data_IF_859010776987
#
_entry.id   IF_859010776987
#
_cell.length_a   1.000
_cell.length_b   1.000
_cell.length_c   1.000
_cell.angle_alpha   90.00
_cell.angle_beta   90.00
_cell.angle_gamma   90.00
#
_symmetry.space_group_name_H-M   'P 1'
#
loop_
_entity.id
_entity.type
_entity.pdbx_description
1 polymer ?
#
# COMPACT_ATOMS: atom_id res chain seq x y z
N UNK A 1 14.75 -12.84 -17.70
CA UNK A 1 13.46 -12.06 -17.01
C UNK A 1 13.64 -12.31 -15.98
N UNK A 2 13.33 -11.19 -14.87
CA UNK A 2 14.35 -10.79 -13.51
C UNK A 2 13.06 -11.57 -12.68
N UNK A 3 13.09 -12.85 -12.20
CA UNK A 3 12.27 -13.27 -10.96
C UNK A 3 12.32 -12.45 -9.63
N UNK A 4 10.51 -11.76 -9.73
CA UNK A 4 10.32 -10.92 -8.91
C UNK A 4 9.84 -11.94 -7.70
N UNK A 5 10.73 -12.02 -6.59
CA UNK A 5 10.61 -12.43 -5.54
C UNK A 5 9.36 -12.28 -4.88
N UNK A 6 8.57 -13.21 -4.22
CA UNK A 6 7.59 -12.51 -3.70
C UNK A 6 7.75 -12.09 -2.18
N UNK A 7 8.89 -12.40 -1.38
CA UNK A 7 9.37 -11.99 -0.63
C UNK A 7 9.58 -10.06 -0.52
N UNK A 8 9.67 -9.21 -1.64
CA UNK A 8 9.56 -7.79 -1.71
C UNK A 8 8.40 -7.49 -1.97
N UNK A 9 7.36 -8.04 -1.67
CA UNK A 9 5.54 -7.69 -1.28
C UNK A 9 5.55 -7.57 0.22
N UNK A 10 5.25 -6.53 0.75
CA UNK A 10 4.89 -6.49 2.54
C UNK A 10 4.05 -6.02 2.71
N UNK A 11 3.07 -6.48 3.55
CA UNK A 11 1.51 -6.60 4.08
C UNK A 11 1.68 -6.32 5.47
N UNK A 12 0.97 -5.06 5.82
CA UNK A 12 0.44 -5.00 7.17
C UNK A 12 -0.67 -4.38 7.25
N UNK A 13 -1.18 -5.11 8.31
CA UNK A 13 -2.55 -4.70 9.05
C UNK A 13 -2.76 -3.63 9.90
N UNK A 14 -3.83 -3.01 9.80
CA UNK A 14 -3.90 -1.56 10.99
C UNK A 14 -4.36 -2.19 11.93
N UNK A 15 -4.40 -1.98 13.05
CA UNK A 15 -4.37 -2.68 14.43
C UNK A 15 -5.87 -1.64 14.97
N UNK A 16 -6.58 -3.26 15.58
CA UNK A 16 -8.20 -2.88 15.64
C UNK A 16 -9.14 -2.77 15.00
N UNK A 17 -8.61 -3.24 13.61
CA UNK A 17 -8.99 -3.06 12.45
C UNK A 17 -9.35 -5.00 11.43
N UNK A 18 -10.16 -5.21 11.32
CA UNK A 18 -10.50 -6.62 10.73
C UNK A 18 -10.27 -6.94 9.30
N UNK A 19 -9.01 -7.32 8.74
CA UNK A 19 -8.56 -7.19 7.37
C UNK A 19 -9.67 -7.65 6.11
N UNK A 20 -11.01 -8.08 6.63
CA UNK A 20 -11.56 -8.13 6.08
C UNK A 20 -13.47 -7.22 5.59
N UNK A 21 -13.01 -6.26 6.83
CA UNK A 21 -13.86 -5.27 7.13
C UNK A 21 -13.22 -3.60 6.40
N UNK A 22 -12.19 -3.32 6.26
CA UNK A 22 -12.05 -2.30 5.87
C UNK A 22 -11.05 -2.26 4.47
N UNK A 23 -11.03 -1.31 3.81
CA UNK A 23 -10.74 -0.70 2.52
C UNK A 23 -8.86 -1.43 2.09
N UNK A 24 -8.49 -1.89 0.94
CA UNK A 24 -7.05 -1.98 0.99
C UNK A 24 -6.08 -0.74 0.36
N UNK A 25 -5.25 -0.46 1.09
CA UNK A 25 -3.88 0.82 0.32
C UNK A 25 -3.13 0.35 0.21
N UNK A 26 -2.66 0.42 -1.36
CA UNK A 26 -1.62 0.03 -2.36
C UNK A 26 -0.62 0.96 -1.99
N UNK A 27 0.66 1.22 -1.51
CA UNK A 27 1.80 1.82 -2.08
C UNK A 27 2.50 1.77 -3.09
N UNK A 28 2.74 2.47 -3.74
CA UNK A 28 3.23 2.20 -5.12
C UNK A 28 4.42 2.83 -4.97
N UNK A 29 6.03 2.83 -5.24
CA UNK A 29 7.21 3.23 -4.66
C UNK A 29 7.79 3.62 -6.00
N UNK A 30 7.82 3.32 -7.67
CA UNK A 30 7.88 3.57 -8.71
C UNK A 30 9.00 2.27 -8.73
N UNK A 31 8.63 1.30 -8.54
CA UNK A 31 9.85 0.22 -8.51
C UNK A 31 9.45 -1.01 -9.40
N UNK A 32 9.96 -2.03 -10.09
CA UNK A 32 9.68 -3.59 -10.68
C UNK A 32 8.75 -4.27 -9.97
N UNK A 33 8.97 -4.28 -9.07
CA UNK A 33 7.76 -5.07 -8.20
C UNK A 33 6.37 -4.17 -7.45
N UNK A 34 6.05 -2.64 -8.27
CA UNK A 34 4.97 -2.36 -7.95
C UNK A 34 3.80 -3.10 -8.59
N UNK A 35 4.02 -4.13 -9.90
CA UNK A 35 3.03 -4.58 -10.75
C UNK A 35 2.45 -5.89 -9.84
N UNK A 36 3.32 -6.59 -8.87
CA UNK A 36 3.38 -8.10 -8.26
C UNK A 36 2.10 -7.48 -6.99
N UNK A 37 3.05 -6.03 -6.62
CA UNK A 37 1.89 -5.75 -5.32
C UNK A 37 0.74 -5.19 -5.81
N UNK A 38 0.64 -4.84 -6.36
CA UNK A 38 -0.92 -4.49 -7.64
C UNK A 38 -1.88 -5.48 -7.33
N UNK A 39 -1.02 -6.68 -8.00
CA UNK A 39 -2.24 -8.06 -8.19
C UNK A 39 -2.30 -8.56 -7.00
N UNK A 40 -1.39 -8.32 -5.93
CA UNK A 40 -1.65 -8.73 -4.44
C UNK A 40 -3.10 -8.21 -3.78
N UNK A 41 -2.97 -7.01 -3.85
CA UNK A 41 -3.58 -6.01 -3.62
C UNK A 41 -5.30 -5.90 -4.16
N UNK A 42 -5.03 -6.10 -5.57
CA UNK A 42 -5.95 -6.39 -6.08
C UNK A 42 -6.60 -7.43 -5.51
N UNK A 43 -6.31 -8.66 -5.26
CA UNK A 43 -7.08 -10.28 -5.29
C UNK A 43 -7.62 -9.87 -3.97
N UNK A 44 -6.75 -9.57 -3.06
CA UNK A 44 -7.43 -8.90 -1.53
C UNK A 44 -8.50 -8.35 -1.24
N UNK A 45 -8.30 -6.96 -2.32
CA UNK A 45 -9.71 -6.11 -2.25
C UNK A 45 -10.99 -7.10 -2.98
N UNK A 46 -10.58 -7.61 -3.93
CA UNK A 46 -11.47 -8.39 -4.94
C UNK A 46 -12.46 -9.30 -3.60
N UNK A 47 -11.30 -10.11 -3.33
CA UNK A 47 -11.57 -11.18 -1.61
C UNK A 47 -12.29 -10.95 -0.90
N UNK A 48 -12.23 -9.27 -0.86
CA UNK A 48 -13.36 -9.26 0.36
C UNK A 48 -14.10 -8.74 -0.17
N UNK A 49 -14.47 -7.74 -1.33
CA UNK A 49 -15.62 -7.14 -1.57
C UNK A 49 -15.61 -6.03 -1.11
N UNK A 50 -13.90 -5.36 -1.08
CA UNK A 50 -13.73 -3.94 -0.72
C UNK A 50 -13.22 -2.69 -1.59
N UNK A 51 -13.06 -1.17 -1.51
CA UNK A 51 -12.07 -0.40 -2.30
C UNK A 51 -11.04 -1.12 -2.22
N UNK A 52 -10.32 -0.29 -2.85
CA UNK A 52 -8.75 -0.52 -3.47
C UNK A 52 -8.18 0.86 -3.40
N UNK A 53 -7.73 1.82 -2.66
CA UNK A 53 -6.72 3.15 -2.93
C UNK A 53 -5.28 2.88 -3.39
N UNK A 54 -5.33 3.78 -3.91
CA UNK A 54 -3.53 3.86 -4.17
C UNK A 54 -2.59 5.01 -4.25
N UNK A 55 -1.43 4.97 -3.78
CA UNK A 55 -0.63 5.95 -3.00
C UNK A 55 0.76 5.94 -3.64
N UNK A 56 1.05 6.84 -4.20
CA UNK A 56 2.51 6.81 -4.95
C UNK A 56 3.45 7.59 -4.36
N UNK A 57 4.64 6.68 -3.56
CA UNK A 57 5.60 7.84 -3.15
C UNK A 57 6.64 8.33 -4.31
N UNK A 58 6.35 9.60 -3.98
CA UNK A 58 7.46 10.76 -4.65
C UNK A 58 7.95 11.38 -3.75
N UNK A 59 9.32 11.64 -4.21
CA UNK A 59 10.48 12.67 -3.39
C UNK A 59 9.83 13.50 -3.27
N UNK A 60 10.12 14.67 -2.25
CA UNK A 60 9.99 16.13 -2.40
C UNK A 60 10.85 16.74 -1.42
N UNK A 61 11.33 17.52 -2.31
CA UNK A 61 12.34 18.08 -1.69
C UNK A 61 12.57 19.47 -0.44
N UNK A 62 11.20 18.94 -0.16
CA UNK A 62 11.11 19.89 1.51
C UNK A 62 9.90 21.34 0.83
N UNK A 63 9.87 22.37 1.74
CA UNK A 63 9.65 23.74 2.07
C UNK A 63 10.10 24.65 1.26
N UNK A 64 9.36 25.04 0.53
CA UNK A 64 9.70 26.67 -0.21
C UNK A 64 8.69 27.79 0.17
N UNK A 65 9.83 28.92 0.55
CA UNK A 65 8.80 30.09 1.25
C UNK A 65 8.45 30.67 0.50
N UNK A 66 8.68 30.82 -1.45
CA UNK A 66 7.93 31.33 -2.53
C UNK A 66 6.41 30.10 -2.54
N UNK A 67 5.69 30.89 -2.60
CA UNK A 67 4.63 29.58 -2.64
C UNK A 67 3.95 29.52 -4.42
N UNK A 68 4.87 30.03 -5.23
CA UNK A 68 4.51 30.07 -6.54
C UNK A 68 5.19 28.55 -6.78
N UNK A 69 6.82 28.55 -6.40
CA UNK A 69 7.01 27.70 -6.35
C UNK A 69 7.25 26.41 -5.68
N UNK A 70 6.07 26.55 -4.43
CA UNK A 70 5.32 25.70 -3.67
C UNK A 70 4.48 24.39 -4.51
N UNK A 71 3.53 25.62 -5.47
CA UNK A 71 2.59 24.94 -6.12
C UNK A 71 2.72 24.37 -7.37
N UNK A 72 3.87 24.75 -8.11
CA UNK A 72 4.60 24.03 -9.30
C UNK A 72 5.55 22.88 -8.71
N UNK A 73 5.81 23.11 -7.63
CA UNK A 73 6.12 21.52 -7.09
C UNK A 73 5.28 20.19 -7.03
N UNK A 74 4.02 20.94 -5.95
CA UNK A 74 3.20 20.43 -6.13
C UNK A 74 2.54 19.27 -7.07
N UNK A 75 2.11 20.40 -7.89
CA UNK A 75 1.44 19.60 -9.77
C UNK A 75 2.72 19.08 -10.38
N UNK A 76 3.92 19.02 -10.03
CA UNK A 76 4.85 18.37 -10.67
C UNK A 76 5.19 16.40 -9.72
N UNK A 77 4.87 16.66 -8.36
CA UNK A 77 4.49 15.67 -7.82
C UNK A 77 3.17 15.01 -7.97
N UNK A 78 1.83 15.90 -7.82
CA UNK A 78 0.85 14.69 -8.42
C UNK A 78 0.94 14.41 -9.15
N UNK A 79 1.80 14.94 -10.58
CA UNK A 79 1.99 14.54 -12.08
C UNK A 79 2.32 12.88 -11.99
N UNK A 80 3.56 13.73 -11.35
CA UNK A 80 4.72 12.33 -11.34
C UNK A 80 3.64 10.89 -10.11
N UNK A 81 3.04 11.31 -9.14
CA UNK A 81 2.42 10.19 -8.78
C UNK A 81 1.17 9.55 -9.49
N UNK A 82 0.42 10.64 -10.66
CA UNK A 82 -0.19 9.93 -11.31
C UNK A 82 -0.06 9.08 -12.05
N UNK A 83 1.62 9.73 -12.57
CA UNK A 83 1.99 8.66 -13.78
C UNK A 83 2.59 7.36 -13.49
N UNK A 84 2.99 6.97 -11.93
CA UNK A 84 3.33 6.13 -11.56
C UNK A 84 2.21 5.19 -11.57
N UNK A 85 0.44 5.42 -10.80
CA UNK A 85 -0.48 5.16 -10.45
C UNK A 85 -1.07 4.64 -12.03
N UNK A 86 -1.01 5.48 -13.16
CA UNK A 86 -1.46 5.10 -13.62
C UNK A 86 -0.60 3.60 -14.87
N UNK A 87 0.53 3.73 -14.63
CA UNK A 87 1.53 2.16 -15.15
C UNK A 87 0.62 1.38 -14.48
N UNK A 88 0.31 0.94 -12.89
CA UNK A 88 -0.14 -0.37 -12.89
C UNK A 88 -1.92 -0.35 -13.24
N UNK A 89 -2.63 0.76 -13.42
CA UNK A 89 -4.48 1.18 -13.57
C UNK A 89 -4.32 -0.07 -14.66
N UNK A 90 -3.72 -0.15 -15.93
CA UNK A 90 -3.97 -1.40 -16.80
C UNK A 90 -4.14 -3.04 -15.70
N UNK A 91 -3.60 -3.50 -15.13
CA UNK A 91 -2.95 -4.17 -14.58
C UNK A 91 -4.67 -4.38 -13.38
N UNK A 92 -4.89 -3.55 -12.76
CA UNK A 92 -5.88 -3.48 -11.74
C UNK A 92 -7.08 -3.37 -11.76
N UNK A 93 -7.57 -2.79 -13.14
CA UNK A 93 -8.55 -3.61 -13.85
C UNK A 93 -8.74 -4.14 -14.26
N UNK A 94 -7.58 -5.06 -15.00
CA UNK A 94 -7.47 -6.91 -15.79
C UNK A 94 -7.81 -7.70 -14.72
N UNK A 95 -7.16 -7.21 -13.28
CA UNK A 95 -8.03 -8.10 -11.72
C UNK A 95 -8.91 -7.80 -11.45
N UNK A 96 -9.68 -7.17 -12.42
CA UNK A 96 -11.39 -6.51 -11.66
C UNK A 96 -12.01 -5.83 -10.92
N UNK A 97 -11.28 -5.21 -10.26
CA UNK A 97 -11.04 -4.23 -9.30
C UNK A 97 -12.17 -2.93 -9.43
N UNK A 98 -13.36 -2.86 -10.26
CA UNK A 98 -14.25 -2.09 -10.23
C UNK A 98 -14.31 -0.33 -10.21
N UNK A 99 -13.34 -0.29 -8.84
CA UNK A 99 -13.38 1.00 -7.72
C UNK A 99 -11.96 0.88 -7.50
N UNK A 100 -10.93 1.58 -8.18
CA UNK A 100 -9.65 1.84 -7.43
C UNK A 100 -9.66 3.08 -7.55
N UNK A 101 -9.37 4.20 -6.43
CA UNK A 101 -9.31 5.61 -6.38
C UNK A 101 -7.98 5.78 -5.95
N UNK A 102 -7.27 6.50 -6.91
CA UNK A 102 -5.88 7.80 -6.77
C UNK A 102 -6.14 8.43 -5.62
N UNK A 103 -5.55 8.21 -4.38
CA UNK A 103 -5.64 8.76 -3.51
C UNK A 103 -5.03 9.59 -2.90
N UNK A 104 -3.24 9.48 -3.53
CA UNK A 104 -2.32 10.89 -3.29
C UNK A 104 -1.04 10.36 -3.60
N UNK A 105 -0.25 11.34 -4.09
CA UNK A 105 0.98 11.63 -3.63
C UNK A 105 1.46 11.33 -2.20
N UNK A 106 2.58 10.15 -1.90
CA UNK A 106 2.79 10.25 -0.87
C UNK A 106 4.36 10.99 -0.77
N UNK A 107 3.99 12.12 -0.21
CA UNK A 107 5.57 12.63 -0.11
C UNK A 107 6.55 12.50 0.75
N UNK A 108 7.90 11.69 0.24
CA UNK A 108 8.62 11.70 0.73
C UNK A 108 9.97 12.53 1.25
N UNK A 109 10.53 12.92 2.25
CA UNK A 109 11.23 13.95 2.44
C UNK A 109 12.99 13.14 1.93
N UNK A 110 13.37 14.16 0.61
CA UNK A 110 14.73 14.17 -0.04
C UNK A 110 15.39 13.11 0.67
N UNK A 111 16.12 12.12 0.28
CA UNK A 111 16.95 11.07 1.17
C UNK A 111 16.03 10.14 1.55
N UNK A 112 14.93 9.83 1.67
CA UNK A 112 14.09 8.63 2.17
C UNK A 112 14.16 7.65 0.99
N UNK A 113 14.15 7.79 0.04
CA UNK A 113 14.48 6.38 -1.06
C UNK A 113 15.51 6.18 -1.14
N UNK A 114 16.38 6.55 -0.45
CA UNK A 114 17.96 5.97 -0.17
C UNK A 114 17.87 5.30 1.00
N UNK A 115 17.01 5.22 1.83
CA UNK A 115 17.06 4.58 3.02
C UNK A 115 16.35 3.20 2.83
N UNK A 116 15.29 3.15 1.59
CA UNK A 116 14.98 2.07 1.84
C UNK A 116 13.88 1.77 2.27
N UNK A 117 13.33 3.07 3.18
CA UNK A 117 11.92 2.82 4.16
C UNK A 117 10.94 4.16 3.41
N UNK A 118 9.87 3.48 4.13
CA UNK A 118 8.65 4.14 4.21
C UNK A 118 8.03 5.01 5.95
N UNK A 119 7.40 6.00 5.77
CA UNK A 119 7.62 7.09 6.97
C UNK A 119 5.93 6.35 7.25
N UNK A 120 6.11 5.54 8.23
CA UNK A 120 5.00 4.79 9.24
C UNK A 120 3.95 5.37 9.80
N UNK A 121 4.26 6.85 10.35
CA UNK A 121 3.18 7.62 10.54
C UNK A 121 2.33 8.20 9.66
N UNK A 122 3.36 8.79 8.61
CA UNK A 122 2.28 8.78 7.41
C UNK A 122 1.36 7.96 6.87
N UNK A 123 2.10 6.68 6.79
CA UNK A 123 1.09 5.53 6.37
C UNK A 123 -0.40 5.39 6.75
N UNK A 124 0.34 5.30 8.55
CA UNK A 124 -0.56 5.00 9.31
C UNK A 124 -1.83 5.69 9.36
N UNK A 125 -1.74 7.77 9.28
CA UNK A 125 -2.44 8.21 9.12
C UNK A 125 -3.53 8.22 8.03
N UNK A 126 -2.73 7.92 6.93
CA UNK A 126 -3.37 7.76 5.86
C UNK A 126 -4.10 6.66 5.63
N UNK A 127 -3.83 5.83 6.18
CA UNK A 127 -4.60 4.32 6.24
C UNK A 127 -5.65 4.55 7.09
N UNK A 128 -5.98 4.97 8.31
CA UNK A 128 -6.57 5.48 8.69
C UNK A 128 -7.98 6.33 8.24
N UNK A 129 -7.04 7.48 7.79
CA UNK A 129 -8.28 8.78 7.23
C UNK A 129 -9.06 8.00 5.82
N UNK A 130 -8.06 6.89 5.33
CA UNK A 130 -9.33 6.37 4.15
C UNK A 130 -9.52 5.17 4.34
N UNK A 131 -9.95 4.57 5.71
CA UNK A 131 -10.77 3.08 6.16
C UNK A 131 -9.98 2.11 5.78
N UNK A 132 -8.46 2.30 5.49
CA UNK A 132 -8.29 1.43 5.04
C UNK A 132 -7.71 0.05 6.08
N UNK A 133 -8.36 -1.13 6.20
CA UNK A 133 -7.68 -2.42 7.25
C UNK A 133 -6.08 -3.15 6.81
N UNK A 134 -5.94 -3.19 5.74
CA UNK A 134 -4.64 -3.76 5.24
C UNK A 134 -3.66 -2.64 3.92
N UNK A 135 -2.37 -2.31 4.53
CA UNK A 135 -1.34 -1.56 3.26
C UNK A 135 -0.48 -2.52 2.96
N UNK A 136 -0.29 -2.25 1.82
CA UNK A 136 0.44 -3.65 0.94
C UNK A 136 1.32 -2.19 -0.01
N UNK A 137 2.71 -2.69 0.49
CA UNK A 137 3.73 -2.12 -0.28
C UNK A 137 5.11 -3.09 -0.50
N UNK A 138 5.84 -2.35 -1.32
CA UNK A 138 7.56 -2.86 -1.88
C UNK A 138 8.22 -2.63 -0.94
N UNK A 139 8.05 -1.67 -0.10
CA UNK A 139 9.31 -0.84 0.45
C UNK A 139 9.09 -1.14 2.09
N UNK A 140 9.92 -1.42 3.08
CA UNK A 140 9.64 -1.53 4.55
C UNK A 140 9.45 -0.23 5.31
N UNK A 141 8.07 -0.17 6.23
CA UNK A 141 7.71 0.49 7.50
C UNK A 141 8.72 0.77 7.81
N UNK A 142 9.41 2.28 7.91
CA UNK A 142 10.33 2.53 9.16
C UNK A 142 9.64 2.30 10.51
N UNK A 143 10.06 1.79 11.62
CA UNK A 143 9.37 1.85 12.82
C UNK A 143 10.34 3.47 13.48
N UNK A 144 8.40 3.42 14.25
CA UNK A 144 8.02 2.60 14.72
C UNK A 144 6.34 2.50 13.89
N UNK A 145 6.17 1.37 14.03
CA UNK A 145 5.06 0.95 13.34
C UNK A 145 3.68 1.68 13.09
N UNK A 146 3.69 2.41 14.49
CA UNK A 146 2.15 3.25 15.10
C UNK A 146 1.03 2.73 14.74
N UNK A 147 0.89 1.59 14.85
CA UNK A 147 -0.63 0.71 14.86
C UNK A 147 -0.71 0.07 13.76
N UNK A 148 0.67 -0.18 12.98
CA UNK A 148 0.45 -1.46 11.71
C UNK A 148 1.24 -2.72 12.42
N UNK A 149 0.62 -3.69 12.30
CA UNK A 149 1.78 -5.13 12.12
C UNK A 149 1.53 -5.61 11.25
N UNK A 150 2.94 -6.17 10.65
CA UNK A 150 2.93 -7.05 9.59
C UNK A 150 2.18 -8.47 9.81
N UNK A 151 1.03 -8.46 9.10
CA UNK A 151 0.43 -9.47 7.93
C UNK A 151 0.62 -10.77 8.43
N UNK A 152 1.03 -11.62 9.29
CA UNK A 152 1.38 -12.87 8.70
C UNK A 152 0.37 -13.22 8.09
N UNK A 153 1.43 -14.24 6.81
CA UNK A 153 0.77 -15.01 5.44
C UNK A 153 0.00 -16.29 6.36
N UNK A 154 -0.78 -16.40 6.86
CA UNK A 154 -2.15 -17.37 7.38
C UNK A 154 -2.49 -17.12 8.48
N UNK A 155 -3.97 -16.68 8.67
CA UNK A 155 -4.91 -16.70 9.26
C UNK A 155 -6.40 -17.49 8.32
N UNK A 156 -6.47 -18.19 7.79
CA UNK A 156 -7.51 -18.84 7.02
C UNK A 156 -7.09 -20.51 7.41
N UNK A 157 -7.53 -21.00 8.38
CA UNK A 157 -7.57 -22.47 8.32
C UNK A 157 -8.71 -21.95 9.33
N UNK A 158 -10.12 -22.43 8.89
CA UNK A 158 -11.18 -22.74 9.62
C UNK A 158 -11.18 -24.16 10.22
N UNK A 159 -11.79 -24.00 11.46
CA UNK A 159 -11.74 -24.99 12.61
C UNK A 159 -12.15 -26.74 11.92
N UNK A 160 -11.47 -27.49 12.10
CA UNK A 160 -11.37 -28.61 11.65
C UNK A 160 -11.66 -29.95 12.72
N UNK A 161 -12.52 -30.12 13.63
CA UNK A 161 -12.92 -30.26 14.66
C UNK A 161 -12.14 -31.73 15.21
N UNK A 162 -11.38 -31.83 16.39
CA UNK A 162 -10.41 -33.04 17.29
C UNK A 162 -11.89 -33.94 17.73
N UNK A 163 -12.48 -34.38 16.83
CA UNK A 163 -13.36 -35.53 17.73
C UNK A 163 -12.82 -36.57 17.74
N UNK A 164 -11.90 -37.29 18.75
CA UNK A 164 -11.02 -37.71 19.24
C UNK A 164 -11.86 -39.41 19.29
N UNK A 165 -11.49 -40.68 18.89
CA UNK A 165 -12.58 -41.82 19.15
C UNK A 165 -11.59 -42.32 20.36
N UNK A 166 -12.30 -42.61 21.79
CA UNK A 166 -11.52 -43.35 22.47
C UNK A 166 -12.43 -44.68 22.23
N UNK A 167 -11.55 -45.45 22.20
CA UNK A 167 -11.91 -47.09 22.34
C UNK A 167 -12.19 -47.67 23.99
#
# INVERSE_FOLDING_TARGET
MASVSPSDIRIYQIDGRHPGRGHVLLILTDGPTDLAAAAVAAARARDAGVLLYTAAAVASPGFSINALLHRARAHRQDADAAGITARVAPALRAAGVGHFMNSAALRLPHGSRHRGDLPGVVISRLARNLDAALVITTLPIREPLHGLAPATSGEAAPDAGGMAPST
#
